data_IF_362861033485
#
_entry.id   IF_362861033485
#
_cell.length_a   1.000
_cell.length_b   1.000
_cell.length_c   1.000
_cell.angle_alpha   90.00
_cell.angle_beta   90.00
_cell.angle_gamma   90.00
#
_symmetry.space_group_name_H-M   'P 1'
#
loop_
_entity.id
_entity.type
_entity.pdbx_description
1 polymer ?
#
# COMPACT_ATOMS: atom_id res chain seq x y z
N UNK A 1 12.41 30.63 -14.42
CA UNK A 1 11.78 31.64 -14.83
C UNK A 1 10.46 31.54 -15.08
N UNK A 2 9.55 31.68 -14.50
CA UNK A 2 8.04 32.11 -14.60
C UNK A 2 7.79 33.22 -14.22
N UNK A 3 7.02 33.55 -14.89
CA UNK A 3 6.60 35.19 -15.38
C UNK A 3 4.53 34.87 -14.37
N UNK A 4 4.52 35.18 -13.05
CA UNK A 4 3.51 35.25 -13.02
C UNK A 4 2.82 36.14 -13.26
N UNK A 5 1.64 36.42 -13.98
CA UNK A 5 0.73 37.81 -14.28
C UNK A 5 0.10 37.97 -13.12
N UNK A 6 0.23 39.16 -12.32
CA UNK A 6 -0.73 39.21 -11.47
C UNK A 6 -1.76 39.57 -11.77
N UNK A 7 -3.07 38.90 -11.68
CA UNK A 7 -4.65 39.66 -12.22
C UNK A 7 -4.88 40.97 -11.48
N UNK A 8 -5.74 42.04 -12.06
CA UNK A 8 -5.82 43.29 -11.60
C UNK A 8 -6.45 43.12 -10.47
N UNK A 9 -5.95 44.13 -9.67
CA UNK A 9 -7.35 44.00 -8.22
C UNK A 9 -8.24 44.44 -7.99
N UNK A 10 -9.46 43.76 -8.43
CA UNK A 10 -10.84 44.56 -8.29
C UNK A 10 -11.24 45.17 -7.11
N UNK A 11 -11.93 46.34 -6.88
CA UNK A 11 -12.33 46.58 -5.55
C UNK A 11 -12.85 46.31 -4.84
N UNK A 12 -12.15 46.31 -3.67
CA UNK A 12 -12.84 46.08 -1.86
C UNK A 12 -14.73 46.47 -2.33
N UNK A 13 -15.72 45.65 -2.28
CA UNK A 13 -16.81 45.64 -1.93
C UNK A 13 -17.62 45.95 -0.70
N UNK A 14 -17.73 47.19 -0.02
CA UNK A 14 -17.92 47.63 1.26
C UNK A 14 -19.46 47.65 1.29
N UNK A 15 -20.21 46.89 1.90
CA UNK A 15 -21.41 47.24 2.11
C UNK A 15 -22.06 47.67 3.71
N UNK A 16 -22.53 49.14 3.56
CA UNK A 16 -22.83 49.74 4.90
C UNK A 16 -24.36 49.09 5.21
N UNK A 17 -24.28 48.80 6.45
CA UNK A 17 -25.18 48.20 6.70
C UNK A 17 -25.51 48.67 8.44
N UNK A 18 -26.30 49.44 8.51
CA UNK A 18 -26.52 50.06 10.46
C UNK A 18 -25.23 49.84 10.66
N UNK A 19 -23.98 50.55 11.11
CA UNK A 19 -23.16 50.80 11.91
C UNK A 19 -22.16 49.75 11.71
N UNK A 20 -21.91 49.07 11.10
CA UNK A 20 -20.65 47.97 11.04
C UNK A 20 -20.73 47.75 9.59
N UNK A 21 -19.80 48.40 8.95
CA UNK A 21 -19.09 47.86 7.58
C UNK A 21 -18.71 46.77 7.50
N UNK A 22 -19.66 45.23 6.96
CA UNK A 22 -18.71 43.97 6.67
C UNK A 22 -18.63 43.90 5.61
N UNK A 23 -17.20 43.83 5.04
CA UNK A 23 -16.82 43.04 3.66
C UNK A 23 -17.48 41.95 3.14
N UNK A 24 -17.83 42.15 2.26
CA UNK A 24 -18.31 40.55 1.23
C UNK A 24 -17.29 39.90 0.93
N UNK A 25 -16.72 38.67 1.68
CA UNK A 25 -15.71 38.80 0.74
C UNK A 25 -15.37 38.41 -1.12
N UNK A 26 -14.46 38.13 -1.69
CA UNK A 26 -14.02 38.16 -2.97
C UNK A 26 -15.01 36.53 -3.30
N UNK A 27 -16.15 36.51 -4.15
CA UNK A 27 -16.93 35.13 -4.09
C UNK A 27 -17.09 35.18 -5.62
N UNK A 28 -17.22 33.99 -6.62
CA UNK A 28 -17.71 33.52 -7.89
C UNK A 28 -19.36 34.58 -8.34
N UNK A 29 -19.77 34.70 -7.44
CA UNK A 29 -21.58 35.48 -7.59
C UNK A 29 -21.45 36.57 -7.57
N UNK A 30 -20.71 37.62 -6.70
CA UNK A 30 -20.90 38.64 -6.88
C UNK A 30 -19.89 39.57 -7.73
N UNK A 31 -18.15 38.76 -8.05
CA UNK A 31 -17.58 39.17 -9.15
C UNK A 31 -18.38 38.55 -10.46
N UNK A 32 -19.45 38.24 -10.73
CA UNK A 32 -20.02 38.36 -12.06
C UNK A 32 -21.18 38.95 -12.32
N UNK A 33 -21.33 40.22 -10.75
CA UNK A 33 -22.58 41.02 -10.80
C UNK A 33 -22.43 42.03 -11.74
N UNK A 34 -23.06 43.11 -12.02
CA UNK A 34 -22.49 44.91 -12.17
C UNK A 34 -22.41 45.04 -11.35
N UNK A 35 -21.96 46.54 -10.83
CA UNK A 35 -22.12 47.32 -9.55
C UNK A 35 -23.63 47.65 -9.42
N UNK A 36 -24.65 47.70 -10.38
CA UNK A 36 -25.72 48.26 -9.95
C UNK A 36 -26.66 47.39 -9.66
N UNK A 37 -26.38 45.79 -10.25
CA UNK A 37 -27.01 44.95 -9.60
C UNK A 37 -26.64 44.61 -7.89
N UNK A 38 -25.48 44.55 -7.58
CA UNK A 38 -24.68 44.50 -6.17
C UNK A 38 -25.54 45.72 -5.53
N UNK A 39 -25.75 46.88 -5.98
CA UNK A 39 -26.37 47.59 -5.03
C UNK A 39 -28.16 47.29 -5.37
N UNK A 40 -28.56 46.69 -6.10
CA UNK A 40 -30.07 46.30 -5.92
C UNK A 40 -30.09 45.22 -5.34
N UNK A 41 -29.23 44.13 -4.70
CA UNK A 41 -29.16 42.92 -3.73
C UNK A 41 -28.36 43.04 -2.27
N UNK A 42 -27.61 43.94 -2.31
CA UNK A 42 -27.02 44.45 -0.52
C UNK A 42 -28.25 44.25 0.17
N UNK A 43 -30.08 45.27 -0.18
CA UNK A 43 -30.67 45.44 0.79
C UNK A 43 -31.47 44.00 1.50
N UNK A 44 -31.09 42.68 0.26
CA UNK A 44 -31.93 41.73 0.46
C UNK A 44 -30.65 40.57 1.72
N UNK A 45 -29.61 40.71 1.80
CA UNK A 45 -28.33 40.40 2.66
C UNK A 45 -28.86 40.64 3.87
N UNK A 46 -28.30 39.56 4.92
CA UNK A 46 -28.43 39.64 6.83
C UNK A 46 -27.81 38.70 6.68
N UNK A 47 -26.95 39.36 8.15
CA UNK A 47 -25.76 38.47 8.37
C UNK A 47 -26.55 38.01 9.79
N UNK A 48 -25.73 36.33 10.29
CA UNK A 48 -26.33 35.73 10.97
C UNK A 48 -24.93 35.59 11.72
N UNK A 49 -24.85 35.61 13.02
CA UNK A 49 -23.41 34.62 13.67
C UNK A 49 -24.22 32.85 13.97
N UNK A 50 -23.52 32.63 13.92
CA UNK A 50 -23.70 31.27 14.40
C UNK A 50 -22.67 30.58 15.50
N UNK A 51 -22.87 29.71 16.49
CA UNK A 51 -22.33 28.49 17.24
C UNK A 51 -21.90 27.71 16.79
N UNK A 52 -20.65 27.19 17.29
CA UNK A 52 -20.32 25.93 16.84
C UNK A 52 -21.41 24.23 16.95
N UNK A 53 -21.37 23.58 15.93
CA UNK A 53 -22.57 22.90 16.38
C UNK A 53 -23.79 23.35 15.37
N UNK A 54 -24.16 24.61 15.36
CA UNK A 54 -25.30 25.17 14.65
C UNK A 54 -25.66 24.52 12.99
N UNK A 55 -26.74 23.75 13.40
CA UNK A 55 -27.04 23.69 11.48
C UNK A 55 -27.69 25.11 11.24
N UNK A 56 -27.17 25.14 9.68
CA UNK A 56 -27.85 26.24 8.49
C UNK A 56 -28.89 25.75 7.97
N UNK A 57 -28.67 24.58 7.36
CA UNK A 57 -29.64 24.21 6.28
C UNK A 57 -29.69 22.42 6.53
N UNK A 58 -31.18 22.11 6.68
CA UNK A 58 -30.56 20.03 6.79
C UNK A 58 -31.12 19.98 5.88
N UNK A 59 -30.56 18.77 5.58
CA UNK A 59 -30.90 17.83 4.08
C UNK A 59 -32.50 17.73 4.38
N UNK A 60 -33.07 17.53 3.01
CA UNK A 60 -34.51 17.52 2.99
C UNK A 60 -35.10 18.55 2.87
N UNK A 61 -34.53 19.71 3.87
CA UNK A 61 -35.22 21.10 4.22
C UNK A 61 -35.20 21.79 2.99
N UNK A 62 -36.21 22.29 2.63
CA UNK A 62 -36.71 23.06 1.34
C UNK A 62 -36.12 24.95 1.66
N UNK A 63 -36.08 25.25 0.95
CA UNK A 63 -35.10 26.38 1.29
C UNK A 63 -35.29 27.48 -0.05
N UNK A 64 -36.71 27.53 -0.07
CA UNK A 64 -37.18 28.67 -1.18
C UNK A 64 -36.42 30.24 -0.98
N UNK A 65 -35.21 30.40 -1.86
CA UNK A 65 -35.01 31.82 -2.59
C UNK A 65 -33.78 32.48 -1.34
N UNK A 66 -33.46 31.54 -0.91
CA UNK A 66 -31.84 31.60 0.04
C UNK A 66 -31.02 31.33 -0.72
N UNK A 67 -29.92 32.35 -0.14
CA UNK A 67 -28.54 31.66 -0.79
C UNK A 67 -27.19 31.97 0.71
N UNK A 68 -26.83 31.12 0.93
CA UNK A 68 -25.84 31.35 2.25
C UNK A 68 -24.21 31.62 1.86
N UNK A 69 -23.40 32.67 1.82
CA UNK A 69 -22.08 33.06 1.78
C UNK A 69 -21.18 33.03 2.73
N UNK A 70 -20.19 32.22 3.43
CA UNK A 70 -19.51 31.90 4.22
C UNK A 70 -18.39 33.37 4.33
N UNK A 71 -18.64 34.29 5.66
CA UNK A 71 -18.10 35.63 5.67
C UNK A 71 -16.46 34.70 6.78
N UNK A 72 -16.99 34.66 7.78
CA UNK A 72 -16.00 33.56 8.92
C UNK A 72 -16.40 32.79 9.50
N UNK A 73 -15.56 31.97 9.78
CA UNK A 73 -15.23 30.38 10.28
C UNK A 73 -15.80 29.82 9.21
N UNK A 74 -15.93 28.57 9.82
CA UNK A 74 -16.26 26.89 8.70
C UNK A 74 -17.13 26.52 9.09
N UNK A 75 -18.04 25.97 7.98
CA UNK A 75 -19.09 25.10 7.12
C UNK A 75 -19.07 24.09 6.63
N UNK A 76 -19.37 22.58 7.77
CA UNK A 76 -19.39 21.34 7.34
C UNK A 76 -20.51 21.47 6.59
N UNK A 77 -20.22 20.72 4.61
CA UNK A 77 -21.34 19.79 4.33
C UNK A 77 -21.28 18.66 4.65
N UNK A 78 -22.58 18.09 5.05
CA UNK A 78 -22.74 16.58 5.38
C UNK A 78 -23.78 15.81 4.79
N UNK A 79 -23.53 14.37 4.33
CA UNK A 79 -24.63 13.37 3.50
C UNK A 79 -24.68 13.01 4.66
N UNK A 80 -26.22 12.07 5.08
CA UNK A 80 -26.20 10.63 5.67
C UNK A 80 -26.43 9.81 4.61
N UNK A 81 -25.93 9.26 5.23
CA UNK A 81 -25.70 7.47 4.23
C UNK A 81 -25.44 6.12 5.16
N UNK A 82 -25.58 5.29 5.05
CA UNK A 82 -25.62 3.89 5.75
C UNK A 82 -24.04 3.55 5.57
N UNK A 83 -23.49 3.38 6.75
CA UNK A 83 -21.98 2.39 7.44
C UNK A 83 -22.15 1.65 6.89
N UNK A 84 -20.58 1.05 5.86
CA UNK A 84 -20.85 0.23 4.98
C UNK A 84 -20.12 -1.24 5.59
N UNK A 85 -19.93 -1.11 6.79
CA UNK A 85 -19.66 -2.38 7.80
C UNK A 85 -20.93 -2.23 8.74
N UNK A 86 -21.57 -1.20 9.62
CA UNK A 86 -22.59 -1.50 10.66
C UNK A 86 -23.45 -1.79 9.92
N UNK A 87 -24.17 -1.06 9.23
CA UNK A 87 -25.52 -0.61 8.11
C UNK A 87 -26.38 0.35 9.02
N UNK A 88 -25.85 1.04 10.03
CA UNK A 88 -25.93 2.10 10.68
C UNK A 88 -26.08 3.31 9.62
N UNK A 89 -26.86 4.24 9.93
CA UNK A 89 -26.92 6.04 10.01
C UNK A 89 -26.29 6.58 10.03
N UNK A 90 -24.72 6.94 9.00
CA UNK A 90 -23.33 7.62 9.39
C UNK A 90 -23.60 8.89 8.75
N UNK A 91 -23.01 10.11 8.91
CA UNK A 91 -22.78 11.29 8.57
C UNK A 91 -21.52 11.60 7.67
N UNK A 92 -21.86 11.39 6.57
CA UNK A 92 -20.51 11.85 5.96
C UNK A 92 -19.95 13.03 5.20
N UNK A 93 -18.92 13.55 6.08
CA UNK A 93 -18.24 15.18 5.61
C UNK A 93 -18.23 14.72 3.82
N UNK A 94 -18.86 16.04 3.34
CA UNK A 94 -18.73 16.06 1.51
C UNK A 94 -17.91 16.98 0.62
N UNK A 95 -17.61 18.29 2.15
CA UNK A 95 -16.77 18.65 1.95
C UNK A 95 -17.17 20.34 3.22
N UNK A 96 -15.67 20.99 2.96
CA UNK A 96 -16.14 21.84 3.92
C UNK A 96 -15.85 23.59 3.31
N UNK A 97 -17.27 24.22 3.72
CA UNK A 97 -16.69 25.86 3.28
C UNK A 97 -16.33 26.54 3.79
N UNK A 98 -15.52 27.41 3.39
CA UNK A 98 -14.07 28.43 3.70
C UNK A 98 -14.81 29.81 3.42
N UNK A 99 -14.12 30.67 4.04
CA UNK A 99 -14.61 32.18 3.66
C UNK A 99 -14.63 32.71 2.19
N UNK A 100 -15.74 33.27 1.63
CA UNK A 100 -16.11 33.54 0.24
C UNK A 100 -17.16 31.99 -0.08
N UNK A 101 -16.98 30.87 0.40
CA UNK A 101 -18.00 29.75 -0.32
C UNK A 101 -19.19 30.26 -0.21
N UNK A 102 -19.75 29.31 -0.97
CA UNK A 102 -21.62 29.93 -1.52
C UNK A 102 -22.01 28.40 -1.20
N UNK A 103 -23.26 28.30 -0.52
CA UNK A 103 -23.74 26.52 -0.17
C UNK A 103 -25.42 27.42 -0.70
N UNK A 104 -26.40 26.47 -0.72
CA UNK A 104 -28.28 26.25 -0.87
C UNK A 104 -28.12 26.75 -2.08
N UNK A 105 -27.36 26.96 -3.13
CA UNK A 105 -27.51 27.88 -4.40
C UNK A 105 -28.35 26.57 -5.11
N UNK A 106 -28.21 25.41 -5.05
CA UNK A 106 -28.92 24.14 -5.99
C UNK A 106 -29.88 24.28 -5.30
N UNK A 107 -30.58 24.37 -4.05
CA UNK A 107 -32.20 24.40 -3.68
C UNK A 107 -32.47 26.14 -4.12
N UNK A 108 -31.84 26.91 -4.13
CA UNK A 108 -32.02 28.28 -4.98
C UNK A 108 -32.86 28.33 -6.11
N UNK A 109 -31.56 27.34 -7.08
CA UNK A 109 -32.30 27.58 -8.18
C UNK A 109 -33.36 26.37 -9.03
N UNK A 110 -33.39 25.42 -8.38
CA UNK A 110 -34.16 24.17 -8.37
C UNK A 110 -35.86 24.00 -7.91
N UNK A 111 -35.08 24.81 -6.54
CA UNK A 111 -36.38 24.56 -5.59
C UNK A 111 -36.80 23.48 -5.16
N UNK A 112 -36.00 22.42 -5.46
CA UNK A 112 -35.99 21.05 -4.62
C UNK A 112 -35.28 21.50 -3.17
N UNK A 113 -35.63 20.56 -1.90
CA UNK A 113 -35.10 20.45 -0.55
C UNK A 113 -33.51 20.05 -1.00
N UNK A 114 -32.99 20.71 0.31
CA UNK A 114 -31.46 20.36 0.69
C UNK A 114 -31.00 19.19 0.29
N UNK A 115 -29.64 18.32 -0.16
CA UNK A 115 -29.80 17.49 -1.02
C UNK A 115 -28.24 16.87 0.39
N UNK A 116 -27.98 18.35 1.22
CA UNK A 116 -27.21 18.23 2.28
C UNK A 116 -27.25 18.85 3.17
N UNK A 117 -26.59 18.26 4.54
CA UNK A 117 -26.97 19.25 5.88
C UNK A 117 -25.39 19.96 5.68
N UNK A 118 -25.81 21.31 6.43
CA UNK A 118 -24.31 22.58 6.25
C UNK A 118 -24.84 22.38 7.87
N UNK A 119 -23.35 22.76 8.38
CA UNK A 119 -23.17 22.77 10.05
C UNK A 119 -22.03 23.70 9.69
N UNK A 120 -22.51 24.50 10.92
CA UNK A 120 -20.99 25.56 11.16
C UNK A 120 -19.90 24.66 12.55
N UNK A 121 -18.62 24.00 11.81
CA UNK A 121 -17.83 23.38 12.83
C UNK A 121 -16.80 24.34 13.85
N UNK A 122 -16.65 25.66 13.57
CA UNK A 122 -16.11 26.80 14.72
C UNK A 122 -17.66 27.59 14.60
N UNK A 123 -17.21 28.92 15.55
CA UNK A 123 -17.80 29.91 15.23
C UNK A 123 -18.08 30.50 14.33
N UNK A 124 -19.33 30.42 13.48
CA UNK A 124 -19.05 31.00 12.18
C UNK A 124 -20.07 32.40 11.48
N UNK A 125 -19.72 33.30 10.84
CA UNK A 125 -20.45 34.36 9.99
C UNK A 125 -21.04 34.08 8.69
N UNK A 126 -22.09 34.19 8.57
CA UNK A 126 -22.65 33.31 7.92
C UNK A 126 -24.04 35.10 6.59
N UNK A 127 -23.59 35.19 5.56
CA UNK A 127 -24.48 35.99 4.80
C UNK A 127 -25.16 35.53 4.00
N UNK A 128 -26.54 35.77 4.83
CA UNK A 128 -27.87 34.99 3.80
C UNK A 128 -28.40 36.10 2.86
N UNK A 129 -28.54 35.57 1.69
CA UNK A 129 -29.01 36.69 0.38
C UNK A 129 -30.66 36.00 0.42
N UNK A 130 -31.50 36.54 1.00
CA UNK A 130 -32.78 36.12 0.96
C UNK A 130 -33.67 36.74 -0.41
N UNK A 131 -34.39 36.20 -1.33
CA UNK A 131 -34.80 36.75 -2.35
C UNK A 131 -35.98 35.79 -1.94
N UNK A 132 -36.73 35.23 -1.16
CA UNK A 132 -37.48 34.47 -0.76
C UNK A 132 -39.16 35.70 -0.53
N UNK A 133 -38.85 36.75 0.00
CA UNK A 133 -40.10 38.00 0.05
C UNK A 133 -40.33 38.43 -1.18
N UNK A 134 -41.84 38.12 -1.69
CA UNK A 134 -42.16 38.23 -2.36
C UNK A 134 -41.82 38.66 -4.30
N UNK A 135 -42.47 37.42 -4.57
CA UNK A 135 -42.62 36.95 -6.41
C UNK A 135 -43.56 37.84 -6.80
N UNK A 136 -44.25 38.89 -6.00
CA UNK A 136 -45.34 39.85 -6.34
C UNK A 136 -44.51 41.24 -6.37
N UNK A 137 -43.10 41.43 -6.22
CA UNK A 137 -42.57 43.00 -6.95
C UNK A 137 -41.55 42.30 -7.53
N UNK A 138 -42.13 43.63 -9.09
CA UNK A 138 -41.34 43.03 -9.88
C UNK A 138 -39.92 43.07 -9.88
N UNK A 139 -39.25 43.54 -9.00
CA UNK A 139 -37.44 43.80 -8.52
C UNK A 139 -37.36 43.03 -8.31
N UNK A 140 -37.70 42.02 -7.10
CA UNK A 140 -37.32 41.13 -6.46
C UNK A 140 -36.96 39.71 -7.50
N UNK A 141 -38.24 39.51 -8.43
CA UNK A 141 -38.44 38.73 -9.17
C UNK A 141 -37.86 38.82 -10.60
N UNK A 142 -36.36 40.00 -10.94
CA UNK A 142 -35.81 40.28 -11.94
C UNK A 142 -34.46 40.17 -11.46
N UNK A 143 -34.60 40.51 -9.63
CA UNK A 143 -32.73 40.31 -9.35
C UNK A 143 -32.90 38.31 -9.08
N UNK A 144 -33.85 37.72 -8.82
CA UNK A 144 -33.90 36.58 -8.62
C UNK A 144 -33.41 35.71 -10.20
N UNK A 145 -34.05 36.55 -10.98
CA UNK A 145 -33.94 36.02 -12.53
C UNK A 145 -32.09 35.90 -12.67
N UNK A 146 -31.85 37.04 -12.55
CA UNK A 146 -30.03 37.39 -12.70
C UNK A 146 -29.35 36.82 -12.16
N UNK A 147 -30.04 36.70 -10.67
CA UNK A 147 -29.04 35.69 -9.78
C UNK A 147 -28.94 33.90 -10.04
N UNK A 148 -30.38 33.48 -10.44
CA UNK A 148 -30.50 32.10 -11.02
C UNK A 148 -29.72 32.23 -12.38
N UNK A 149 -29.57 33.08 -13.47
CA UNK A 149 -29.00 32.82 -14.07
C UNK A 149 -27.39 32.45 -14.17
N UNK A 150 -26.72 33.50 -13.28
CA UNK A 150 -25.31 33.33 -12.78
C UNK A 150 -24.94 31.73 -12.37
N UNK A 151 -25.93 31.50 -11.54
CA UNK A 151 -25.82 30.49 -10.41
C UNK A 151 -25.74 29.35 -11.65
N UNK A 152 -26.78 29.26 -12.60
CA UNK A 152 -26.88 27.84 -13.60
C UNK A 152 -25.80 27.58 -14.20
N UNK A 153 -24.96 28.65 -14.31
CA UNK A 153 -23.90 28.75 -14.89
C UNK A 153 -22.73 28.40 -14.75
N UNK A 154 -22.57 28.42 -13.59
CA UNK A 154 -21.85 28.37 -12.45
C UNK A 154 -22.08 26.85 -12.13
N UNK A 155 -23.40 26.36 -11.60
CA UNK A 155 -23.71 24.83 -11.42
C UNK A 155 -23.48 24.15 -12.26
N UNK A 156 -23.57 24.18 -14.08
CA UNK A 156 -23.06 23.82 -15.00
C UNK A 156 -21.65 23.39 -15.45
N UNK A 157 -21.16 24.35 -14.98
CA UNK A 157 -19.44 24.07 -14.71
C UNK A 157 -19.09 23.16 -14.01
N UNK A 158 -19.60 23.25 -12.47
CA UNK A 158 -19.26 22.42 -11.82
C UNK A 158 -19.68 21.18 -11.56
N UNK A 159 -21.21 20.60 -12.70
CA UNK A 159 -21.56 19.44 -12.78
C UNK A 159 -20.29 18.70 -13.83
N UNK A 160 -20.14 19.36 -14.71
CA UNK A 160 -18.73 18.90 -15.76
C UNK A 160 -17.65 18.40 -14.67
N UNK A 161 -17.25 19.53 -13.92
CA UNK A 161 -16.29 19.08 -13.15
C UNK A 161 -16.36 17.97 -12.31
N UNK A 162 -17.90 17.79 -11.51
CA UNK A 162 -18.03 16.82 -10.48
C UNK A 162 -18.09 15.12 -11.32
N UNK A 163 -18.50 15.50 -12.68
CA UNK A 163 -18.39 14.20 -13.99
C UNK A 163 -17.08 14.02 -14.07
N UNK A 164 -16.73 14.74 -14.76
CA UNK A 164 -14.71 14.30 -14.72
C UNK A 164 -14.36 13.72 -13.33
N UNK A 165 -14.32 14.23 -12.31
CA UNK A 165 -13.73 13.92 -10.71
C UNK A 165 -14.16 12.20 -10.53
N UNK A 166 -15.23 12.27 -10.95
CA UNK A 166 -15.84 10.68 -10.56
C UNK A 166 -16.23 9.74 -11.94
N UNK A 167 -15.28 10.28 -12.94
CA UNK A 167 -15.12 9.58 -14.37
C UNK A 167 -13.21 9.32 -13.47
N UNK A 168 -12.74 9.64 -12.73
CA UNK A 168 -11.48 9.72 -13.35
C UNK A 168 -11.19 8.85 -11.78
N UNK A 169 -11.74 9.02 -10.86
CA UNK A 169 -12.45 8.05 -9.42
C UNK A 169 -12.74 6.16 -9.82
N UNK A 170 -13.64 6.73 -10.92
CA UNK A 170 -14.06 5.23 -11.30
C UNK A 170 -12.61 4.21 -11.71
N UNK A 171 -11.60 4.89 -12.74
CA UNK A 171 -10.79 4.79 -13.56
C UNK A 171 -9.77 3.93 -12.43
N UNK A 172 -9.27 4.94 -11.35
CA UNK A 172 -8.67 4.64 -10.33
C UNK A 172 -9.12 3.37 -9.38
N UNK A 173 -10.20 3.34 -9.73
CA UNK A 173 -11.08 2.15 -8.33
C UNK A 173 -10.60 0.55 -9.27
N UNK A 174 -11.24 0.99 -10.54
CA UNK A 174 -10.74 -0.09 -11.89
C UNK A 174 -9.21 -0.32 -11.79
N UNK A 175 -8.49 0.55 -12.09
CA UNK A 175 -7.25 0.31 -11.74
C UNK A 175 -6.57 -0.45 -10.81
N UNK A 176 -7.21 0.02 -9.46
CA UNK A 176 -6.71 -0.91 -8.26
C UNK A 176 -7.31 -2.09 -7.94
N UNK A 177 -8.54 -1.93 -8.31
CA UNK A 177 -8.97 -3.59 -8.73
C UNK A 177 -8.42 -4.85 -9.15
N UNK A 178 -8.00 -4.02 -11.13
CA UNK A 178 -7.34 -5.23 -11.49
C UNK A 178 -5.75 -5.35 -11.07
N UNK A 179 -5.35 -4.30 -10.67
CA UNK A 179 -4.02 -5.04 -10.01
C UNK A 179 -4.00 -5.67 -8.60
N UNK A 180 -5.12 -5.20 -8.09
CA UNK A 180 -5.44 -6.38 -7.23
C UNK A 180 -5.89 -7.79 -6.94
N UNK A 181 -6.60 -7.94 -8.24
CA UNK A 181 -6.62 -9.09 -8.77
C UNK A 181 -6.07 -9.69 -9.15
N UNK A 182 -4.72 -8.91 -10.16
CA UNK A 182 -3.72 -9.66 -10.65
C UNK A 182 -2.34 -10.22 -9.68
N UNK A 183 -2.08 -9.21 -8.34
CA UNK A 183 -1.35 -9.61 -7.69
C UNK A 183 -2.00 -10.75 -6.79
N UNK A 184 -3.99 -11.22 -6.62
CA UNK A 184 -4.11 -12.08 -6.03
C UNK A 184 -4.08 -13.41 -6.86
N UNK A 185 -4.28 -13.55 -8.01
CA UNK A 185 -4.03 -14.62 -8.98
C UNK A 185 -2.91 -14.94 -9.10
N UNK A 186 -1.72 -14.57 -9.09
CA UNK A 186 -0.20 -14.40 -8.27
C UNK A 186 -0.33 -15.25 -7.02
N UNK A 187 -0.60 -15.08 -6.07
CA UNK A 187 -0.71 -15.49 -4.93
C UNK A 187 -1.14 -16.77 -4.62
N UNK A 188 -2.32 -17.00 -5.36
CA UNK A 188 -3.34 -17.98 -4.95
C UNK A 188 -2.41 -19.06 -6.62
N UNK A 189 -2.17 -19.09 -7.22
CA UNK A 189 -1.62 -19.69 -8.40
C UNK A 189 -0.62 -20.57 -7.46
N UNK A 190 0.82 -19.93 -6.71
CA UNK A 190 1.41 -20.09 -6.13
C UNK A 190 1.33 -20.86 -4.90
N UNK A 191 -0.12 -20.98 -4.43
CA UNK A 191 0.12 -22.31 -3.25
C UNK A 191 -0.85 -23.01 -3.45
N UNK A 192 -1.23 -22.96 -4.72
CA UNK A 192 -1.67 -24.08 -5.71
C UNK A 192 -0.28 -24.90 -6.24
N UNK A 193 0.61 -24.66 -6.81
CA UNK A 193 2.34 -25.01 -6.91
C UNK A 193 2.81 -25.44 -5.69
N UNK A 194 2.81 -24.53 -4.60
CA UNK A 194 3.63 -24.74 -3.30
C UNK A 194 2.74 -26.44 -2.73
N UNK A 195 1.74 -26.26 -2.74
CA UNK A 195 0.60 -27.35 -1.89
C UNK A 195 1.30 -28.80 -3.23
N UNK A 196 1.15 -28.41 -4.14
CA UNK A 196 1.71 -29.77 -5.36
C UNK A 196 2.77 -30.15 -5.16
N UNK A 197 3.80 -29.21 -5.33
CA UNK A 197 5.04 -29.49 -4.64
C UNK A 197 5.39 -30.45 -3.08
N UNK A 198 4.90 -29.62 -2.17
CA UNK A 198 4.75 -30.39 -0.89
C UNK A 198 4.03 -31.95 -0.49
N UNK A 199 2.98 -32.08 -1.40
CA UNK A 199 3.01 -33.23 -1.90
C UNK A 199 3.67 -34.29 -2.40
N UNK A 200 4.44 -33.52 -3.67
CA UNK A 200 5.15 -34.27 -4.39
C UNK A 200 6.54 -34.93 -3.70
N UNK A 201 6.92 -33.91 -2.83
CA UNK A 201 8.52 -34.14 -1.49
C UNK A 201 7.73 -35.82 -0.45
N UNK A 202 6.53 -35.14 -0.44
CA UNK A 202 6.01 -36.55 0.69
C UNK A 202 6.32 -37.60 -0.18
N UNK A 203 6.38 -37.88 -1.62
CA UNK A 203 6.31 -39.54 -2.09
C UNK A 203 8.09 -39.94 -2.33
N UNK A 204 8.70 -38.97 -2.39
CA UNK A 204 10.26 -38.78 -1.86
C UNK A 204 10.55 -40.31 -1.43
N UNK A 205 10.40 -40.43 0.05
CA UNK A 205 10.33 -41.63 1.29
C UNK A 205 9.89 -43.02 0.16
N UNK A 206 9.10 -43.16 -0.69
CA UNK A 206 8.89 -44.26 -0.89
C UNK A 206 9.42 -44.53 -2.43
N UNK A 207 10.82 -43.95 -2.88
CA UNK A 207 11.61 -44.22 -3.38
C UNK A 207 12.97 -44.43 -2.95
N UNK A 208 13.16 -44.40 -1.79
CA UNK A 208 14.57 -44.71 -0.86
C UNK A 208 15.40 -45.59 -1.12
N UNK A 209 14.19 -46.99 -1.57
CA UNK A 209 14.81 -48.36 -2.09
C UNK A 209 15.31 -47.94 -3.22
N UNK A 210 15.45 -46.95 -4.29
CA UNK A 210 16.54 -47.00 -5.41
C UNK A 210 17.48 -46.00 -4.91
N UNK A 211 19.02 -47.03 -4.35
CA UNK A 211 19.74 -45.92 -4.39
C UNK A 211 20.13 -44.85 -4.95
N UNK A 212 20.52 -44.01 -4.35
CA UNK A 212 20.64 -42.32 -4.71
C UNK A 212 19.88 -41.81 -5.18
N UNK A 213 18.47 -42.36 -5.54
CA UNK A 213 17.41 -41.72 -6.00
C UNK A 213 17.29 -40.15 -5.20
N UNK A 214 17.23 -39.92 -4.11
CA UNK A 214 16.91 -39.03 -3.24
C UNK A 214 17.79 -37.90 -3.67
N UNK A 215 19.45 -37.81 -4.17
CA UNK A 215 20.08 -37.07 -4.06
C UNK A 215 19.73 -36.50 -5.90
N UNK A 216 19.34 -37.32 -6.74
CA UNK A 216 18.82 -36.72 -7.99
C UNK A 216 17.45 -36.30 -8.44
N UNK A 217 16.46 -36.90 -7.14
CA UNK A 217 15.30 -36.68 -7.44
C UNK A 217 14.74 -35.08 -6.75
N UNK A 218 15.29 -34.56 -6.09
CA UNK A 218 14.96 -32.99 -5.06
C UNK A 218 15.70 -32.08 -6.14
N UNK A 219 16.92 -32.33 -6.34
CA UNK A 219 17.07 -31.23 -7.24
C UNK A 219 16.48 -31.26 -8.63
N UNK A 220 16.04 -31.79 -9.25
CA UNK A 220 15.11 -32.25 -10.59
C UNK A 220 13.39 -31.33 -9.99
N UNK A 221 13.40 -32.01 -8.46
CA UNK A 221 11.80 -31.31 -8.15
C UNK A 221 12.08 -29.58 -7.90
N UNK A 222 12.77 -29.58 -7.41
CA UNK A 222 13.19 -27.68 -7.15
C UNK A 222 13.05 -27.35 -8.52
N UNK A 223 14.07 -27.42 -9.33
CA UNK A 223 14.22 -27.12 -10.47
C UNK A 223 12.62 -27.07 -11.77
N UNK A 224 12.08 -27.81 -11.78
CA UNK A 224 10.82 -28.14 -12.34
C UNK A 224 9.78 -27.21 -11.85
N UNK A 225 10.03 -27.39 -10.34
CA UNK A 225 9.05 -26.35 -9.17
C UNK A 225 9.20 -24.72 -9.98
N UNK A 226 10.56 -24.50 -9.70
CA UNK A 226 11.21 -23.16 -10.02
C UNK A 226 10.58 -22.70 -11.53
N UNK A 227 10.76 -23.32 -12.70
CA UNK A 227 10.24 -23.21 -13.92
C UNK A 227 8.91 -23.02 -14.20
N UNK A 228 8.29 -23.33 -13.40
CA UNK A 228 7.14 -23.07 -13.59
C UNK A 228 6.49 -21.54 -13.05
N UNK A 229 7.55 -21.24 -12.47
CA UNK A 229 6.83 -19.87 -11.85
C UNK A 229 7.54 -18.76 -13.09
N UNK A 230 7.62 -19.47 -14.14
CA UNK A 230 8.27 -18.34 -15.34
C UNK A 230 7.24 -18.41 -16.13
N UNK A 231 6.40 -18.98 -16.50
CA UNK A 231 5.15 -18.24 -17.07
C UNK A 231 4.46 -18.01 -16.32
N UNK A 232 3.90 -17.91 -15.35
CA UNK A 232 3.42 -17.02 -13.79
C UNK A 232 3.91 -15.52 -14.11
N UNK A 233 4.90 -14.92 -13.84
CA UNK A 233 5.65 -14.09 -14.24
C UNK A 233 5.78 -13.00 -15.66
N UNK A 234 5.71 -14.01 -16.58
CA UNK A 234 5.63 -13.79 -17.71
C UNK A 234 4.68 -13.19 -18.39
N UNK A 235 2.80 -13.84 -17.83
CA UNK A 235 1.41 -13.36 -17.73
C UNK A 235 1.24 -12.54 -16.91
N UNK A 236 1.80 -12.29 -15.99
CA UNK A 236 1.33 -11.87 -14.76
C UNK A 236 1.10 -10.22 -15.25
N UNK A 237 1.85 -9.36 -15.92
CA UNK A 237 1.54 -8.30 -16.69
C UNK A 237 2.53 -6.93 -15.34
N UNK A 238 2.97 -7.66 -14.44
CA UNK A 238 3.57 -6.95 -13.83
C UNK A 238 5.23 -6.82 -14.58
N UNK A 239 6.04 -5.52 -14.07
CA UNK A 239 7.48 -5.20 -14.49
C UNK A 239 8.38 -6.01 -13.96
N UNK A 240 9.79 -6.66 -14.35
CA UNK A 240 10.72 -7.37 -13.84
C UNK A 240 10.74 -7.18 -12.24
N UNK A 241 11.25 -5.58 -12.06
CA UNK A 241 11.34 -4.95 -11.03
C UNK A 241 10.37 -5.28 -9.70
N UNK A 242 9.51 -5.78 -10.04
CA UNK A 242 8.08 -6.33 -9.16
C UNK A 242 8.61 -7.31 -8.70
N UNK A 243 9.33 -8.59 -8.79
CA UNK A 243 9.68 -9.25 -8.88
C UNK A 243 10.86 -9.33 -8.26
N UNK A 244 11.62 -8.25 -8.31
CA UNK A 244 13.15 -8.65 -8.02
C UNK A 244 14.40 -8.80 -8.73
N UNK A 245 13.59 -9.05 -10.03
CA UNK A 245 13.88 -9.35 -10.75
C UNK A 245 14.88 -8.32 -12.04
N UNK A 246 15.57 -7.47 -11.47
CA UNK A 246 16.32 -6.38 -11.46
C UNK A 246 18.04 -5.69 -11.29
N UNK A 247 18.48 -5.93 -12.00
CA UNK A 247 19.82 -5.33 -12.00
C UNK A 247 20.58 -3.95 -11.99
N UNK A 248 19.04 -3.42 -11.46
CA UNK A 248 19.52 -1.57 -11.39
C UNK A 248 19.93 -1.28 -9.98
N UNK A 249 21.30 -0.77 -9.49
CA UNK A 249 21.82 -0.63 -8.79
C UNK A 249 22.40 -1.77 -8.01
N UNK A 250 23.16 -2.39 -8.80
CA UNK A 250 23.57 -4.11 -8.45
C UNK A 250 24.86 -4.01 -7.23
N UNK A 251 25.18 -3.02 -7.56
CA UNK A 251 26.50 -2.91 -6.87
C UNK A 251 26.14 -2.38 -5.13
N UNK A 252 25.20 -1.36 -5.12
CA UNK A 252 24.98 -0.92 -3.74
C UNK A 252 24.58 -2.38 -2.95
N UNK A 253 23.02 -3.49 -3.85
CA UNK A 253 22.34 -4.15 -3.10
C UNK A 253 23.85 -5.48 -3.26
N UNK A 254 24.85 -5.67 -3.96
CA UNK A 254 25.89 -6.47 -3.48
C UNK A 254 26.32 -6.10 -2.77
N UNK A 255 27.04 -5.00 -2.19
CA UNK A 255 27.88 -4.66 -0.96
C UNK A 255 26.74 -4.56 0.33
N UNK A 256 25.67 -4.47 0.43
CA UNK A 256 24.80 -4.41 1.30
C UNK A 256 24.91 -5.98 1.80
N UNK A 257 24.06 -6.84 0.87
CA UNK A 257 24.30 -8.29 0.83
C UNK A 257 25.77 -8.98 1.40
N UNK A 258 26.48 -8.48 1.16
CA UNK A 258 27.65 -8.81 1.82
C UNK A 258 28.49 -8.61 3.10
N UNK A 259 27.91 -7.28 3.36
CA UNK A 259 28.04 -7.21 4.89
C UNK A 259 27.19 -7.69 5.75
N UNK A 260 26.44 -8.03 5.22
CA UNK A 260 25.46 -8.83 6.03
C UNK A 260 25.48 -9.91 6.57
N UNK A 261 26.07 -10.69 4.99
CA UNK A 261 26.30 -11.81 5.18
C UNK A 261 27.40 -12.13 6.03
N UNK A 262 28.66 -11.49 5.77
CA UNK A 262 29.72 -11.09 6.85
C UNK A 262 29.12 -11.33 8.42
N UNK A 263 28.38 -10.33 8.50
CA UNK A 263 28.08 -10.20 10.56
C UNK A 263 27.79 -11.51 11.01
N UNK A 264 26.50 -12.04 9.72
CA UNK A 264 25.62 -13.19 9.99
C UNK A 264 27.15 -14.73 10.12
N UNK A 265 27.16 -14.35 9.54
CA UNK A 265 28.84 -15.49 9.53
C UNK A 265 29.85 -15.68 10.43
N UNK A 266 30.17 -14.19 10.92
CA UNK A 266 31.00 -14.06 12.65
C UNK A 266 29.93 -14.30 13.61
N UNK A 267 28.80 -13.54 13.01
CA UNK A 267 27.90 -14.19 14.73
C UNK A 267 27.52 -15.85 14.35
N UNK A 268 27.10 -16.23 13.74
CA UNK A 268 27.49 -17.80 13.83
C UNK A 268 28.63 -18.50 14.25
N UNK A 269 30.12 -18.17 13.92
CA UNK A 269 31.29 -18.85 14.61
C UNK A 269 31.19 -18.49 15.99
N UNK A 270 31.26 -17.49 16.26
CA UNK A 270 30.97 -17.04 17.40
C UNK A 270 30.24 -17.72 18.52
N UNK A 271 29.01 -17.97 17.80
CA UNK A 271 28.26 -18.72 18.66
C UNK A 271 28.41 -20.33 18.55
N UNK A 272 28.94 -21.22 17.59
CA UNK A 272 29.73 -22.13 17.33
C UNK A 272 30.76 -22.41 18.33
N UNK A 273 31.73 -21.06 18.10
CA UNK A 273 32.77 -21.12 19.45
C UNK A 273 32.52 -21.36 21.08
N UNK A 274 31.38 -20.61 21.30
CA UNK A 274 30.73 -20.74 22.49
C UNK A 274 30.31 -21.87 22.61
N UNK A 275 29.51 -22.74 22.11
CA UNK A 275 28.86 -24.58 22.06
C UNK A 275 30.40 -25.18 22.27
N UNK A 276 31.25 -24.97 21.73
CA UNK A 276 32.39 -25.76 21.55
C UNK A 276 33.05 -26.07 23.14
N UNK A 277 33.58 -24.46 23.71
CA UNK A 277 33.81 -24.32 24.84
C UNK A 277 32.69 -24.98 26.01
N UNK A 278 31.71 -24.74 25.75
CA UNK A 278 30.75 -24.70 27.20
C UNK A 278 29.60 -25.82 27.47
N UNK A 279 29.69 -27.10 26.09
CA UNK A 279 28.83 -27.94 26.24
C UNK A 279 29.81 -29.27 25.83
N UNK A 280 29.91 -30.01 26.42
CA UNK A 280 30.30 -31.53 26.03
C UNK A 280 30.03 -32.13 25.28
N UNK A 281 28.76 -32.20 25.33
CA UNK A 281 28.47 -32.58 23.22
C UNK A 281 28.91 -32.07 22.10
N UNK A 282 29.91 -30.94 22.50
CA UNK A 282 30.61 -30.49 21.33
C UNK A 282 31.83 -30.07 21.35
N UNK A 283 32.54 -30.86 22.63
CA UNK A 283 34.15 -30.62 22.83
C UNK A 283 34.78 -31.13 21.88
N UNK A 284 34.17 -32.34 20.85
CA UNK A 284 35.19 -33.12 19.88
C UNK A 284 34.56 -32.56 18.43
N UNK A 285 33.72 -30.64 18.24
CA UNK A 285 33.97 -30.33 17.64
C UNK A 285 34.97 -29.53 16.84
N UNK A 286 35.28 -29.14 15.97
CA UNK A 286 36.28 -28.22 15.28
C UNK A 286 35.58 -26.67 14.73
N UNK A 287 35.76 -25.76 15.01
CA UNK A 287 35.50 -24.66 14.61
C UNK A 287 35.03 -24.92 13.03
N UNK A 288 36.23 -25.15 11.96
CA UNK A 288 35.84 -25.28 10.72
C UNK A 288 36.22 -26.94 10.48
N UNK A 289 35.44 -27.46 10.06
CA UNK A 289 35.04 -28.60 9.70
C UNK A 289 35.09 -28.94 8.12
N UNK A 290 35.48 -28.55 7.73
CA UNK A 290 35.41 -28.57 6.10
C UNK A 290 35.61 -30.30 4.95
N UNK A 291 35.88 -31.05 6.13
CA UNK A 291 35.99 -32.91 5.99
C UNK A 291 34.63 -33.22 5.92
N UNK A 292 33.67 -32.94 6.22
CA UNK A 292 32.79 -34.01 6.67
C UNK A 292 31.57 -33.40 6.36
N UNK A 293 30.88 -33.41 5.15
CA UNK A 293 29.82 -33.33 4.70
C UNK A 293 29.64 -34.81 4.45
N UNK A 294 28.71 -35.13 5.43
CA UNK A 294 27.92 -36.58 4.90
C UNK A 294 26.88 -36.55 4.52
N UNK A 295 27.21 -37.00 3.22
CA UNK A 295 25.84 -37.36 2.18
C UNK A 295 26.58 -38.81 2.74
N UNK A 296 25.44 -39.63 3.23
CA UNK A 296 25.63 -41.32 3.20
C UNK A 296 26.79 -41.96 2.92
N UNK A 297 27.67 -42.12 3.84
CA UNK A 297 29.13 -42.72 3.88
C UNK A 297 29.94 -41.69 3.10
N UNK A 298 30.67 -40.98 4.32
CA UNK A 298 32.19 -40.75 3.63
C UNK A 298 32.44 -39.66 2.64
N UNK A 299 32.14 -38.78 2.29
CA UNK A 299 32.40 -37.52 0.71
C UNK A 299 32.95 -36.59 1.89
N UNK A 300 34.51 -36.82 2.04
CA UNK A 300 36.24 -36.11 2.59
C UNK A 300 35.96 -34.93 1.02
N UNK A 301 37.10 -33.92 1.47
CA UNK A 301 36.98 -32.86 0.33
C UNK A 301 37.56 -33.21 -0.65
N UNK A 302 38.25 -34.44 -0.36
CA UNK A 302 39.30 -35.58 -1.75
C UNK A 302 38.12 -36.14 -2.48
N UNK A 303 36.99 -35.90 -2.39
CA UNK A 303 36.20 -36.64 -2.94
C UNK A 303 35.63 -35.95 -4.30
N UNK A 304 35.15 -37.07 -5.40
CA UNK A 304 34.56 -35.83 -6.29
C UNK A 304 33.15 -35.33 -6.21
N UNK A 305 32.52 -35.87 -5.32
CA UNK A 305 31.09 -35.85 -5.06
C UNK A 305 30.72 -34.74 -4.13
N UNK A 306 32.14 -34.57 -3.11
CA UNK A 306 31.93 -33.02 -2.81
C UNK A 306 31.74 -31.75 -3.80
N UNK A 307 32.49 -31.94 -4.89
CA UNK A 307 32.51 -30.42 -5.64
C UNK A 307 31.00 -31.16 -6.55
N UNK A 308 30.74 -32.17 -6.87
CA UNK A 308 29.22 -32.25 -7.33
C UNK A 308 28.12 -31.30 -6.30
N UNK A 309 28.49 -31.68 -5.25
CA UNK A 309 27.24 -31.46 -4.19
C UNK A 309 27.12 -29.61 -4.30
N UNK A 310 28.77 -29.10 -4.21
CA UNK A 310 28.73 -27.73 -3.96
C UNK A 310 28.28 -26.91 -5.49
N UNK A 311 28.29 -27.76 -6.52
CA UNK A 311 28.03 -27.08 -7.85
C UNK A 311 26.72 -27.14 -7.88
N UNK A 312 26.00 -28.68 -7.43
CA UNK A 312 25.00 -28.83 -7.10
C UNK A 312 24.03 -27.38 -6.35
N UNK A 313 24.50 -27.27 -5.15
CA UNK A 313 24.10 -26.38 -4.25
C UNK A 313 23.98 -24.93 -4.80
N UNK A 314 25.12 -24.21 -5.70
CA UNK A 314 25.19 -23.33 -6.46
C UNK A 314 24.33 -23.14 -7.23
N UNK A 315 24.16 -24.10 -8.02
CA UNK A 315 22.99 -23.91 -9.08
C UNK A 315 21.42 -23.59 -8.58
N UNK A 316 21.25 -24.58 -7.58
CA UNK A 316 19.69 -24.49 -7.08
C UNK A 316 19.63 -23.23 -5.89
N UNK A 317 20.67 -22.98 -5.56
CA UNK A 317 20.49 -22.01 -4.36
C UNK A 317 19.64 -20.88 -4.97
N UNK A 318 20.37 -20.21 -6.37
CA UNK A 318 19.28 -19.13 -7.24
C UNK A 318 17.73 -19.15 -7.20
N UNK A 319 17.54 -20.89 -7.65
CA UNK A 319 16.24 -21.00 -8.01
C UNK A 319 15.20 -21.09 -6.73
N UNK A 320 16.07 -21.70 -5.36
CA UNK A 320 15.02 -21.51 -4.13
C UNK A 320 14.91 -20.17 -3.87
N UNK A 321 16.02 -19.03 -4.04
CA UNK A 321 15.59 -17.72 -3.44
C UNK A 321 14.54 -17.18 -4.85
N UNK A 322 14.48 -18.14 -6.17
CA UNK A 322 13.88 -17.35 -7.29
C UNK A 322 12.25 -17.29 -6.74
N UNK A 323 12.41 -18.99 -6.41
CA UNK A 323 11.09 -18.80 -5.48
C UNK A 323 10.19 -18.65 -4.43
N UNK A 324 11.15 -17.97 -3.21
CA UNK A 324 11.34 -17.95 -1.95
C UNK A 324 10.78 -16.30 -1.85
N UNK A 325 11.54 -15.37 -2.72
CA UNK A 325 11.41 -13.96 -2.78
C UNK A 325 10.83 -13.48 -4.01
N UNK A 326 11.01 -14.17 -5.36
CA UNK A 326 10.47 -13.64 -6.64
C UNK A 326 8.86 -14.22 -6.69
N UNK A 327 8.64 -15.10 -6.41
CA UNK A 327 7.52 -16.01 -6.30
C UNK A 327 6.60 -15.93 -5.02
N UNK A 328 6.91 -15.46 -4.37
CA UNK A 328 6.28 -15.58 -2.50
C UNK A 328 6.53 -14.31 -2.44
N UNK A 329 7.23 -13.83 -1.81
CA UNK A 329 7.03 -13.13 -0.82
C UNK A 329 7.22 -11.57 -1.59
N UNK A 330 7.04 -11.20 -2.28
CA UNK A 330 7.17 -9.83 -3.46
C UNK A 330 5.74 -9.33 -3.85
N UNK A 331 5.20 -11.02 -4.29
CA UNK A 331 3.77 -10.80 -4.32
C UNK A 331 2.65 -10.64 -3.27
N UNK A 332 3.35 -11.50 -2.30
CA UNK A 332 2.73 -11.11 -0.59
C UNK A 332 2.79 -9.94 -0.02
N UNK A 333 4.11 -9.32 -0.22
CA UNK A 333 4.08 -8.05 0.39
C UNK A 333 2.99 -7.09 -0.02
N UNK A 334 3.16 -6.97 -1.95
CA UNK A 334 2.06 -6.40 -2.52
C UNK A 334 0.74 -6.31 -2.22
N UNK A 335 0.33 -7.63 -2.06
CA UNK A 335 -0.94 -8.30 -1.39
C UNK A 335 -1.76 -8.03 0.01
N UNK A 336 -0.81 -7.78 0.96
CA UNK A 336 -1.02 -7.40 2.30
C UNK A 336 -1.53 -6.27 2.26
N UNK A 337 -2.12 -5.46 2.95
CA UNK A 337 -2.86 -4.13 3.71
C UNK A 337 -2.29 -4.13 4.97
N UNK A 338 -1.90 -2.73 4.94
CA UNK A 338 -1.48 -1.68 6.65
C UNK A 338 -0.19 -1.14 6.62
N UNK A 339 0.48 -0.93 7.35
CA UNK A 339 1.35 -0.48 7.70
C UNK A 339 2.87 -1.29 6.68
N UNK A 340 3.40 0.02 5.88
CA UNK A 340 4.65 -0.94 5.16
C UNK A 340 5.52 -1.59 5.87
N UNK A 341 5.73 -1.52 7.44
CA UNK A 341 6.69 -2.11 8.55
C UNK A 341 6.05 -3.67 8.39
N UNK A 342 4.44 -3.71 8.63
CA UNK A 342 3.77 -4.95 8.87
C UNK A 342 3.69 -5.64 7.61
N UNK A 343 3.13 -4.80 6.25
CA UNK A 343 3.29 -5.66 5.08
C UNK A 343 4.47 -6.54 5.14
N UNK A 344 6.04 -5.41 5.28
CA UNK A 344 7.59 -5.90 5.23
C UNK A 344 7.43 -7.79 5.61
N UNK A 345 7.60 -7.55 7.13
CA UNK A 345 7.71 -8.34 8.09
C UNK A 345 6.75 -9.24 7.93
N UNK A 346 5.28 -9.23 7.86
CA UNK A 346 4.82 -10.46 7.30
C UNK A 346 5.07 -11.04 5.98
N UNK A 347 5.22 -10.68 5.04
CA UNK A 347 5.81 -11.40 3.70
C UNK A 347 6.96 -11.98 3.84
N UNK A 348 8.06 -11.41 4.28
CA UNK A 348 9.02 -11.68 5.25
C UNK A 348 8.45 -13.38 6.12
N UNK A 349 8.26 -13.23 7.06
CA UNK A 349 7.82 -14.20 7.63
C UNK A 349 6.99 -15.48 6.83
N UNK A 350 5.91 -15.15 6.32
CA UNK A 350 5.36 -15.53 5.46
C UNK A 350 6.19 -16.93 4.18
N UNK A 351 6.87 -16.22 3.88
CA UNK A 351 7.64 -16.90 2.72
C UNK A 351 9.07 -17.71 2.94
N UNK A 352 9.23 -16.88 4.19
CA UNK A 352 10.37 -17.90 5.12
C UNK A 352 10.18 -18.95 5.87
N UNK A 353 8.58 -19.24 6.16
CA UNK A 353 7.91 -20.20 6.89
C UNK A 353 7.69 -21.46 5.75
N UNK A 354 7.49 -20.60 4.51
CA UNK A 354 7.43 -21.87 3.48
C UNK A 354 8.48 -22.30 3.00
N UNK A 355 9.84 -21.39 3.46
CA UNK A 355 10.95 -21.87 2.61
C UNK A 355 11.40 -23.19 3.62
N UNK A 356 11.53 -22.72 5.41
CA UNK A 356 11.55 -23.69 6.16
C UNK A 356 11.20 -24.69 6.03
N UNK A 357 9.70 -25.09 5.63
CA UNK A 357 9.14 -26.55 5.58
C UNK A 357 9.29 -26.93 4.30
N UNK A 358 9.54 -26.39 3.33
CA UNK A 358 10.56 -27.27 2.10
C UNK A 358 11.46 -27.92 2.23
N UNK A 359 11.93 -28.00 3.71
CA UNK A 359 13.45 -28.16 4.29
C UNK A 359 13.21 -29.41 5.27
N UNK A 360 11.65 -29.48 5.73
CA UNK A 360 11.36 -30.23 6.22
C UNK A 360 11.07 -31.80 6.32
N UNK A 361 11.93 -32.11 4.72
CA UNK A 361 11.60 -33.59 4.77
C UNK A 361 12.91 -34.45 4.45
N UNK A 362 13.82 -33.12 5.09
CA UNK A 362 15.49 -33.52 4.90
C UNK A 362 15.11 -33.82 7.01
N UNK A 363 14.77 -32.72 8.10
CA UNK A 363 14.74 -33.09 9.08
C UNK A 363 14.49 -31.82 9.61
N UNK A 364 13.32 -31.93 10.80
CA UNK A 364 12.63 -30.51 11.54
C UNK A 364 13.98 -29.99 11.80
N UNK A 365 14.94 -30.41 12.65
CA UNK A 365 15.96 -29.44 12.69
C UNK A 365 16.88 -28.78 12.05
N UNK A 366 16.85 -29.11 10.91
CA UNK A 366 17.36 -28.60 9.28
C UNK A 366 16.42 -27.71 9.08
N UNK A 367 15.15 -27.55 9.19
CA UNK A 367 14.15 -26.76 8.48
C UNK A 367 13.99 -25.50 9.53
N UNK A 368 14.29 -25.87 10.61
CA UNK A 368 14.40 -25.02 11.84
C UNK A 368 15.57 -23.82 11.82
N UNK A 369 16.78 -24.80 11.66
CA UNK A 369 18.39 -24.14 11.13
C UNK A 369 18.31 -23.41 9.92
N UNK A 370 17.31 -23.50 8.80
CA UNK A 370 17.43 -22.85 7.34
C UNK A 370 15.98 -21.76 7.82
N UNK A 371 15.80 -21.78 8.79
CA UNK A 371 14.52 -20.66 9.23
C UNK A 371 15.45 -18.83 9.66
N UNK A 372 16.09 -19.47 10.31
CA UNK A 372 17.33 -18.24 10.96
C UNK A 372 17.71 -17.49 9.67
N UNK A 373 18.35 -18.19 9.05
CA UNK A 373 18.94 -16.74 7.92
C UNK A 373 17.77 -16.83 6.55
N UNK A 374 17.23 -17.54 6.34
CA UNK A 374 15.68 -17.08 5.78
C UNK A 374 15.10 -15.92 5.85
N UNK A 375 15.28 -15.87 7.40
CA UNK A 375 15.10 -14.06 7.99
C UNK A 375 15.54 -13.35 6.64
N UNK A 376 16.66 -13.51 7.51
CA UNK A 376 17.93 -12.09 7.11
C UNK A 376 17.97 -12.42 5.49
N UNK A 377 18.12 -13.23 4.41
CA UNK A 377 17.74 -13.18 2.94
C UNK A 377 16.72 -12.48 2.66
N UNK A 378 15.59 -12.71 3.36
CA UNK A 378 14.21 -11.79 2.87
C UNK A 378 14.28 -10.63 3.42
N UNK A 379 15.29 -10.13 4.52
CA UNK A 379 15.33 -8.73 5.01
C UNK A 379 16.45 -8.14 3.97
N UNK A 380 16.89 -8.76 3.55
CA UNK A 380 17.75 -8.32 2.45
C UNK A 380 17.18 -7.58 0.92
N UNK A 381 16.49 -8.99 0.57
CA UNK A 381 15.62 -8.80 -0.31
C UNK A 381 14.48 -7.66 -0.63
N UNK A 382 13.84 -7.51 1.03
CA UNK A 382 12.89 -6.73 0.96
C UNK A 382 13.82 -5.08 1.29
N UNK A 383 14.74 -5.08 1.12
CA UNK A 383 15.85 -3.84 1.37
C UNK A 383 16.06 -3.36 0.30
N UNK A 384 17.10 -4.09 -0.48
CA UNK A 384 17.25 -3.94 -1.62
C UNK A 384 16.39 -4.54 -3.28
N UNK A 385 15.46 -4.63 -3.24
CA UNK A 385 14.38 -5.39 -4.20
C UNK A 385 15.39 -5.89 -5.07
N UNK A 386 16.48 -7.03 -4.95
CA UNK A 386 17.58 -7.27 -5.71
C UNK A 386 17.37 -8.83 -5.44
N UNK A 387 16.68 -10.20 -6.02
CA UNK A 387 17.25 -11.34 -6.40
C UNK A 387 18.50 -11.65 -6.00
N UNK A 388 19.67 -11.24 -6.61
CA UNK A 388 20.60 -11.23 -6.59
C UNK A 388 21.35 -11.38 -5.44
N UNK A 389 20.93 -9.97 -4.88
CA UNK A 389 21.82 -9.69 -3.02
C UNK A 389 20.85 -10.56 -2.34
N UNK A 390 19.98 -11.60 -2.68
CA UNK A 390 19.61 -12.11 -1.73
C UNK A 390 20.27 -14.03 -2.24
N UNK A 391 20.47 -14.19 -3.06
CA UNK A 391 20.63 -15.07 -3.82
C UNK A 391 22.44 -15.16 -3.47
N UNK A 392 23.14 -14.02 -3.86
CA UNK A 392 24.64 -13.92 -2.93
C UNK A 392 24.93 -14.17 -1.57
N UNK A 393 23.64 -13.73 -0.71
CA UNK A 393 23.56 -14.27 0.83
C UNK A 393 23.41 -15.47 1.24
N UNK A 394 22.45 -16.11 0.00
CA UNK A 394 21.92 -17.36 0.97
C UNK A 394 23.58 -18.15 0.48
N UNK A 395 24.18 -18.25 -0.78
CA UNK A 395 25.20 -18.80 -1.11
C UNK A 395 25.88 -18.52 -0.36
N UNK A 396 26.68 -17.62 0.23
CA UNK A 396 27.55 -17.33 1.05
C UNK A 396 27.44 -18.26 2.69
N UNK A 397 25.88 -17.70 2.90
CA UNK A 397 25.86 -18.42 4.39
C UNK A 397 25.47 -19.68 4.64
N UNK A 398 24.47 -20.29 3.74
CA UNK A 398 24.28 -21.41 3.34
C UNK A 398 25.60 -22.20 2.98
N UNK A 399 26.50 -22.15 2.09
CA UNK A 399 26.97 -22.59 1.33
C UNK A 399 28.45 -22.73 2.31
N UNK A 400 29.21 -21.37 3.05
CA UNK A 400 30.02 -21.71 4.33
C UNK A 400 29.38 -22.57 5.71
N UNK A 401 27.60 -22.66 5.72
CA UNK A 401 26.89 -23.54 6.88
C UNK A 401 27.22 -25.10 6.35
N UNK A 402 27.22 -25.29 5.28
CA UNK A 402 27.27 -26.07 4.88
C UNK A 402 28.73 -27.32 4.50
N UNK A 403 28.82 -26.93 4.20
CA UNK A 403 30.65 -26.99 3.27
C UNK A 403 31.61 -26.65 4.11
N UNK A 404 31.73 -25.91 5.01
CA UNK A 404 32.82 -25.22 5.95
C UNK A 404 32.83 -25.18 7.52
N UNK A 405 31.20 -25.09 7.83
CA UNK A 405 31.53 -25.05 9.30
C UNK A 405 30.39 -26.15 9.77
N UNK A 406 30.42 -27.43 9.06
CA UNK A 406 29.00 -28.56 9.40
C UNK A 406 28.02 -28.52 10.58
N UNK A 407 27.22 -27.36 9.88
CA UNK A 407 25.87 -27.22 10.23
C UNK A 407 24.79 -28.36 10.68
N UNK A 408 25.36 -29.27 9.83
CA UNK A 408 23.94 -30.65 9.76
C UNK A 408 24.56 -31.18 11.34
N UNK A 409 26.02 -31.40 11.32
CA UNK A 409 26.81 -32.27 12.38
C UNK A 409 25.93 -31.46 13.64
N UNK A 410 25.95 -30.20 13.64
CA UNK A 410 25.84 -29.35 14.82
C UNK A 410 24.29 -29.25 15.32
N UNK A 411 23.36 -29.26 14.14
CA UNK A 411 22.10 -29.64 13.55
C UNK A 411 21.52 -31.00 14.63
N UNK A 412 22.13 -32.00 13.97
CA UNK A 412 22.14 -33.29 14.52
C UNK A 412 21.85 -33.43 16.29
N UNK A 413 23.42 -32.74 16.34
CA UNK A 413 23.91 -32.77 18.61
C UNK A 413 22.88 -32.13 18.77
N UNK A 414 22.14 -31.08 18.54
CA UNK A 414 21.35 -30.00 19.09
C UNK A 414 20.14 -30.95 19.43
N UNK A 415 19.53 -31.99 18.50
CA UNK A 415 18.45 -32.63 18.06
C UNK A 415 18.61 -34.09 19.49
N UNK A 416 19.51 -34.22 19.55
CA UNK A 416 19.64 -35.29 20.68
C UNK A 416 20.38 -35.17 22.28
#
# INVERSE_FOLDING_TARGET
MANTLAAPALPRLHARVRNNSIEIPRNPLFSSLTRQQIRLILPHIKYKRLKAGREILSEGQRNPGKIFIVIEGQVAATKLGLSPIEGLPTSYEIGLMRRGDIFGELSFVDGKPSALTFTATVEATVAVLDLSGSARRRTTRRLREIVTSKLRHRIARHADDSVTLRVNTLQLENEFSAYRNGVGHIVVTTLCLLSFYTLTLSFLPAFKSVAHANFALSPLIILLFSLSFIPIIATSGFPLSFFGLQLRNWRPALAYSLRMSLLFILFFLAVKWVLIHTTQSFADVTLIDGADVQMEGHLGTNSAWYWVALAVYLLLTPMQEFVARSGIQAPLYAFLHGSELKRRWASILASNLVFAAAHAHISLAFALAAFLPGILWGWIFARTNSLMAATVSHILIGGSGMFLFGVETMVERLSA
#
